data_IF_229980311808
#
_entry.id   IF_229980311808
#
_cell.length_a   1.000
_cell.length_b   1.000
_cell.length_c   1.000
_cell.angle_alpha   90.00
_cell.angle_beta   90.00
_cell.angle_gamma   90.00
#
_symmetry.space_group_name_H-M   'P 1'
#
loop_
_entity.id
_entity.type
_entity.pdbx_description
1 polymer ?
#
# COMPACT_ATOMS: atom_id res chain seq x y z
N UNK A 1 -24.38 37.60 -2.56
CA UNK A 1 -23.14 37.52 -1.04
C UNK A 1 -23.62 36.22 -1.19
N UNK A 2 -23.13 34.65 -1.48
CA UNK A 2 -23.00 33.69 -0.83
C UNK A 2 -22.58 33.26 0.30
N UNK A 3 -23.01 32.77 1.19
CA UNK A 3 -22.19 32.40 2.26
C UNK A 3 -21.59 31.27 1.99
N UNK A 4 -20.36 31.09 2.17
CA UNK A 4 -19.90 29.30 2.02
C UNK A 4 -20.53 28.39 3.39
N UNK A 5 -20.83 26.98 2.31
CA UNK A 5 -21.44 26.54 3.75
C UNK A 5 -20.53 25.99 5.27
N UNK A 6 -21.27 26.32 6.39
CA UNK A 6 -20.70 26.26 7.32
C UNK A 6 -20.11 25.02 7.67
N UNK A 7 -20.61 23.81 7.14
CA UNK A 7 -19.49 22.36 6.87
C UNK A 7 -18.41 22.75 6.53
N UNK A 8 -17.70 23.64 5.17
CA UNK A 8 -16.70 23.50 4.25
C UNK A 8 -15.75 24.13 4.89
N UNK A 9 -16.53 25.01 5.58
CA UNK A 9 -15.60 26.26 6.44
C UNK A 9 -15.37 25.39 7.84
N UNK A 10 -16.11 25.07 8.62
CA UNK A 10 -15.42 24.19 9.25
C UNK A 10 -14.53 22.89 9.08
N UNK A 11 -14.34 22.40 7.64
CA UNK A 11 -13.41 21.73 7.59
C UNK A 11 -11.50 22.23 6.77
N UNK A 12 -12.51 23.48 6.41
CA UNK A 12 -11.07 24.13 6.03
C UNK A 12 -10.28 24.80 7.36
N UNK A 13 -10.67 25.09 8.40
CA UNK A 13 -10.17 25.60 9.62
C UNK A 13 -9.64 23.94 10.46
N UNK A 14 -9.84 22.94 10.25
CA UNK A 14 -8.95 21.85 10.84
C UNK A 14 -7.97 20.69 9.95
N UNK A 15 -7.51 21.71 8.61
CA UNK A 15 -6.64 21.77 8.20
C UNK A 15 -4.65 21.14 8.54
N UNK A 16 -4.84 22.24 10.07
CA UNK A 16 -3.88 21.66 10.84
C UNK A 16 -4.05 20.62 11.68
N UNK A 17 -4.98 19.85 12.20
CA UNK A 17 -5.36 19.00 13.10
C UNK A 17 -5.95 17.57 12.70
N UNK A 18 -5.48 17.10 10.68
CA UNK A 18 -5.39 16.08 9.94
C UNK A 18 -5.32 14.96 11.33
N UNK A 19 -4.01 14.83 12.03
CA UNK A 19 -3.29 13.57 12.76
C UNK A 19 -4.56 13.50 13.86
N UNK A 20 -5.50 14.15 14.55
CA UNK A 20 -6.30 13.93 15.86
C UNK A 20 -7.08 13.21 14.96
N UNK A 21 -8.04 13.16 14.04
CA UNK A 21 -9.23 12.53 13.14
C UNK A 21 -9.01 11.08 12.52
N UNK A 22 -7.75 10.15 12.84
CA UNK A 22 -7.93 9.14 11.82
C UNK A 22 -9.03 8.08 12.75
N UNK A 23 -10.42 8.46 12.29
CA UNK A 23 -11.45 7.47 12.90
C UNK A 23 -10.59 5.94 13.07
N UNK A 24 -10.23 5.39 14.14
CA UNK A 24 -10.24 3.97 14.37
C UNK A 24 -11.41 3.14 14.21
N UNK A 25 -11.47 2.56 13.38
CA UNK A 25 -12.56 1.47 12.98
C UNK A 25 -12.73 0.57 14.30
N UNK A 26 -13.19 0.80 14.71
CA UNK A 26 -14.23 -0.39 16.28
C UNK A 26 -14.25 -1.14 15.56
N UNK A 27 -14.10 -2.49 15.86
CA UNK A 27 -14.27 -3.80 15.81
C UNK A 27 -13.20 -4.96 14.58
N UNK A 28 -12.91 -3.80 13.30
CA UNK A 28 -12.36 -4.73 13.02
C UNK A 28 -10.69 -5.23 13.10
N UNK A 29 -10.40 -4.00 13.82
CA UNK A 29 -8.82 -4.72 15.11
C UNK A 29 -8.67 -5.95 15.39
N UNK A 30 -10.09 -6.63 16.09
CA UNK A 30 -10.16 -7.90 16.55
C UNK A 30 -9.87 -9.16 15.67
N UNK A 31 -10.61 -8.62 14.40
CA UNK A 31 -10.88 -10.17 13.56
C UNK A 31 -9.93 -9.86 11.89
N UNK A 32 -9.35 -8.72 11.50
CA UNK A 32 -8.36 -8.25 10.69
C UNK A 32 -7.31 -7.61 10.75
N UNK A 33 -5.94 -7.87 10.50
CA UNK A 33 -4.92 -7.05 10.85
C UNK A 33 -4.58 -6.44 9.58
N UNK A 34 -3.60 -5.51 9.13
CA UNK A 34 -3.14 -5.05 7.89
C UNK A 34 -2.76 -5.40 7.11
N UNK A 35 -1.66 -6.72 7.22
CA UNK A 35 -2.06 -7.66 5.89
C UNK A 35 -3.04 -8.60 5.10
N UNK A 36 -4.21 -8.36 5.59
CA UNK A 36 -5.26 -8.63 4.71
C UNK A 36 -5.63 -7.53 3.67
N UNK A 37 -5.42 -5.93 4.03
CA UNK A 37 -5.22 -5.64 2.79
C UNK A 37 -4.57 -5.95 1.50
N UNK A 38 -3.43 -6.61 1.61
CA UNK A 38 -3.01 -7.64 0.52
C UNK A 38 -3.55 -8.17 -0.55
N UNK A 39 -5.00 -8.77 -0.20
CA UNK A 39 -5.76 -9.30 -0.94
C UNK A 39 -6.58 -8.42 -1.68
N UNK A 40 -6.88 -7.23 -1.82
CA UNK A 40 -7.19 -6.36 -2.52
C UNK A 40 -6.10 -5.91 -3.65
N UNK A 41 -4.79 -5.08 -2.84
CA UNK A 41 -4.15 -5.05 -3.50
C UNK A 41 -3.12 -5.23 -4.20
N UNK A 42 -2.76 -6.05 -3.89
CA UNK A 42 -1.97 -7.18 -5.07
C UNK A 42 -3.02 -7.39 -6.41
N UNK A 43 -4.40 -6.98 -6.33
CA UNK A 43 -5.11 -7.54 -7.60
C UNK A 43 -4.90 -6.17 -8.08
N UNK A 44 -5.40 -4.76 -7.41
CA UNK A 44 -5.14 -3.25 -8.00
C UNK A 44 -4.15 -3.35 -8.43
N UNK A 45 -2.89 -3.82 -8.32
CA UNK A 45 -1.35 -3.07 -8.54
C UNK A 45 -0.89 -4.73 -8.99
N UNK A 46 -0.86 -4.93 -10.80
CA UNK A 46 -0.60 -5.90 -11.29
C UNK A 46 1.01 -5.89 -11.64
N UNK A 47 1.33 -5.17 -11.66
CA UNK A 47 3.00 -4.99 -11.67
C UNK A 47 3.87 -4.85 -10.04
N UNK A 48 2.96 -5.32 -8.98
CA UNK A 48 3.76 -5.21 -7.50
C UNK A 48 3.80 -6.38 -6.78
N UNK A 49 4.57 -7.10 -6.05
CA UNK A 49 4.39 -8.05 -5.78
C UNK A 49 4.70 -7.80 -3.78
N UNK A 50 3.72 -8.36 -3.09
CA UNK A 50 3.98 -8.25 -1.62
C UNK A 50 4.99 -9.38 -1.14
N UNK A 51 5.92 -9.59 -0.68
CA UNK A 51 6.79 -10.25 0.75
C UNK A 51 5.95 -9.51 2.02
N UNK A 52 5.91 -10.67 2.34
CA UNK A 52 5.53 -10.70 3.97
C UNK A 52 6.49 -11.21 4.58
N UNK A 53 7.39 -10.51 5.50
CA UNK A 53 8.29 -10.64 6.54
C UNK A 53 7.72 -11.22 8.01
N UNK A 54 7.25 -12.47 7.96
CA UNK A 54 6.83 -12.89 9.37
C UNK A 54 6.00 -14.29 9.60
N UNK A 55 5.93 -14.68 10.38
CA UNK A 55 5.27 -16.30 10.77
C UNK A 55 4.67 -17.10 9.48
N UNK A 56 4.43 -18.30 9.72
CA UNK A 56 3.81 -19.51 8.92
C UNK A 56 2.21 -19.16 9.09
N UNK A 57 1.54 -18.48 10.20
CA UNK A 57 0.37 -17.96 10.66
C UNK A 57 0.02 -17.15 9.97
N UNK A 58 0.94 -15.98 10.12
CA UNK A 58 0.79 -14.85 8.98
C UNK A 58 0.66 -15.40 7.34
N UNK A 59 1.63 -15.88 6.23
CA UNK A 59 1.17 -17.08 5.69
C UNK A 59 -0.25 -17.67 4.76
N UNK A 60 -0.40 -18.86 6.44
CA UNK A 60 -1.72 -19.26 6.33
C UNK A 60 -2.75 -17.76 6.38
N UNK A 61 -2.84 -16.99 7.14
CA UNK A 61 -3.99 -16.32 6.58
C UNK A 61 -4.52 -15.56 5.62
N UNK A 62 -3.09 -15.09 4.72
CA UNK A 62 -3.09 -14.72 3.81
C UNK A 62 -3.55 -15.42 2.75
N UNK A 63 -3.20 -16.57 2.73
CA UNK A 63 -3.24 -17.88 1.41
C UNK A 63 -4.87 -17.47 1.92
N UNK A 64 -5.47 -18.22 2.92
CA UNK A 64 -6.63 -18.39 3.59
C UNK A 64 -7.55 -17.41 2.82
N UNK A 65 -7.31 -16.20 2.97
CA UNK A 65 -7.82 -15.03 2.31
C UNK A 65 -7.97 -14.90 0.99
N UNK A 66 -7.00 -15.12 0.22
CA UNK A 66 -6.91 -14.94 -0.91
C UNK A 66 -7.25 -16.08 -1.45
N UNK A 67 -7.63 -17.65 -1.26
CA UNK A 67 -8.03 -18.37 -1.36
C UNK A 67 -9.37 -18.25 -2.28
N UNK A 68 -10.26 -17.72 -1.81
CA UNK A 68 -11.46 -17.34 -1.48
C UNK A 68 -11.29 -16.50 -3.04
N UNK A 69 -10.00 -15.81 -3.95
CA UNK A 69 -9.97 -15.38 -4.95
C UNK A 69 -9.44 -16.18 -5.87
N UNK A 70 -9.67 -17.20 -6.40
CA UNK A 70 -9.26 -18.39 -7.24
C UNK A 70 -8.91 -17.90 -8.58
N UNK A 71 -9.40 -16.71 -9.10
CA UNK A 71 -9.19 -16.07 -10.34
C UNK A 71 -7.92 -15.59 -10.61
N UNK A 72 -6.98 -15.11 -9.38
CA UNK A 72 -5.91 -13.70 -9.56
C UNK A 72 -4.57 -14.76 -9.45
N UNK A 73 -3.71 -14.38 -10.06
CA UNK A 73 -2.64 -15.09 -10.07
C UNK A 73 -1.79 -14.62 -8.36
N UNK A 74 -1.37 -14.86 -7.44
CA UNK A 74 -0.89 -14.43 -6.58
C UNK A 74 0.53 -14.31 -6.58
N UNK A 75 0.46 -12.85 -6.48
CA UNK A 75 1.28 -11.35 -6.29
C UNK A 75 1.92 -11.28 -4.96
N UNK A 76 1.87 -12.34 -3.57
CA UNK A 76 2.35 -12.22 -2.56
C UNK A 76 3.21 -13.64 -2.12
N UNK A 77 3.86 -13.21 -1.20
CA UNK A 77 4.69 -14.77 -0.14
C UNK A 77 5.20 -14.34 0.91
N UNK A 78 5.23 -14.80 1.85
CA UNK A 78 5.68 -14.79 3.18
C UNK A 78 7.11 -15.41 3.63
N UNK A 79 8.29 -14.48 3.89
CA UNK A 79 9.82 -14.60 4.28
C UNK A 79 8.92 -15.02 5.43
N UNK A 80 9.20 -16.46 6.19
CA UNK A 80 9.29 -17.09 7.23
C UNK A 80 9.68 -16.99 8.27
N UNK A 81 9.97 -15.86 9.11
CA UNK A 81 10.56 -16.03 10.17
C UNK A 81 10.10 -17.62 11.58
N UNK A 82 11.54 -18.03 11.46
CA UNK A 82 11.38 -19.54 12.37
C UNK A 82 11.70 -19.26 13.69
N UNK A 83 11.82 -20.37 14.21
CA UNK A 83 12.09 -20.12 16.19
C UNK A 83 13.53 -19.44 16.39
N UNK A 84 14.38 -19.78 15.50
CA UNK A 84 16.04 -19.02 15.59
C UNK A 84 16.08 -17.85 15.30
N UNK A 85 15.55 -17.54 14.32
CA UNK A 85 15.46 -15.60 13.99
C UNK A 85 14.68 -15.34 15.65
N UNK A 86 13.33 -15.83 15.57
CA UNK A 86 12.34 -14.93 16.90
C UNK A 86 13.68 -15.01 17.99
N UNK A 87 14.30 -15.93 18.44
CA UNK A 87 15.13 -15.90 19.29
C UNK A 87 16.53 -14.88 19.38
N UNK A 88 16.71 -14.30 18.07
CA UNK A 88 18.06 -13.59 18.32
C UNK A 88 19.16 -14.53 17.56
N UNK A 89 19.01 -15.63 17.25
CA UNK A 89 20.10 -16.40 17.01
C UNK A 89 20.18 -16.43 15.58
N UNK A 90 20.33 -15.95 14.61
CA UNK A 90 20.33 -15.97 13.17
C UNK A 90 19.96 -14.29 13.04
N UNK A 91 20.49 -13.96 12.05
CA UNK A 91 20.88 -12.58 11.41
C UNK A 91 19.74 -12.55 10.10
N UNK A 92 18.50 -12.07 11.05
CA UNK A 92 17.49 -11.91 10.25
C UNK A 92 17.49 -10.82 8.42
N UNK A 93 18.75 -10.15 8.60
CA UNK A 93 18.70 -9.07 7.47
C UNK A 93 19.46 -10.10 6.35
N UNK A 94 20.61 -11.02 6.32
CA UNK A 94 21.18 -12.00 5.63
C UNK A 94 20.33 -12.94 5.29
N UNK A 95 19.46 -13.21 5.96
CA UNK A 95 18.30 -14.28 5.22
C UNK A 95 17.30 -13.20 4.85
N UNK A 96 16.30 -12.32 4.79
CA UNK A 96 15.93 -11.60 3.89
C UNK A 96 16.01 -11.08 2.83
N UNK A 97 17.84 -10.93 2.38
CA UNK A 97 18.50 -10.16 1.52
C UNK A 97 18.00 -11.68 0.80
N UNK A 98 18.74 -12.89 0.92
CA UNK A 98 18.64 -14.07 0.13
C UNK A 98 17.32 -14.51 0.04
N UNK A 99 16.06 -14.18 0.20
CA UNK A 99 14.77 -14.39 0.15
C UNK A 99 14.50 -13.03 -1.01
N UNK A 100 14.87 -12.04 -0.94
CA UNK A 100 14.45 -11.16 -2.01
C UNK A 100 15.21 -11.47 -2.94
N UNK A 101 16.78 -11.84 -3.22
CA UNK A 101 17.23 -12.16 -4.18
C UNK A 101 16.51 -13.32 -5.37
N UNK A 102 16.12 -14.70 -4.28
CA UNK A 102 15.81 -15.39 -4.90
C UNK A 102 14.54 -15.46 -5.61
N UNK A 103 13.68 -14.52 -5.27
CA UNK A 103 12.27 -13.76 -5.20
C UNK A 103 12.37 -13.25 -7.03
N UNK A 104 13.43 -12.57 -6.46
CA UNK A 104 13.35 -11.51 -7.54
C UNK A 104 14.51 -12.51 -9.33
N UNK A 105 15.11 -13.46 -8.59
CA UNK A 105 15.47 -14.05 -9.93
C UNK A 105 14.73 -15.03 -10.30
N UNK A 106 13.66 -15.63 -9.76
CA UNK A 106 12.33 -16.47 -10.02
C UNK A 106 11.29 -15.44 -10.68
N UNK A 107 10.98 -13.64 -10.27
CA UNK A 107 10.04 -13.56 -11.01
C UNK A 107 10.93 -12.64 -11.40
N UNK A 108 11.91 -11.87 -12.59
CA UNK A 108 11.93 -11.25 -12.98
C UNK A 108 11.01 -9.81 -13.70
N UNK A 109 9.70 -10.16 -13.85
CA UNK A 109 9.05 -8.89 -14.57
C UNK A 109 8.59 -8.31 -12.90
N UNK A 110 8.68 -8.27 -11.77
CA UNK A 110 8.49 -7.74 -10.56
C UNK A 110 9.39 -6.34 -11.19
N UNK A 111 8.62 -5.27 -11.14
CA UNK A 111 8.57 -3.98 -10.89
C UNK A 111 8.88 -3.11 -9.46
N UNK A 112 7.49 -3.75 -8.93
CA UNK A 112 7.80 -3.10 -7.20
C UNK A 112 7.88 -4.29 -6.07
N UNK A 113 8.56 -4.27 -5.28
CA UNK A 113 8.08 -4.78 -4.28
C UNK A 113 8.27 -4.30 -3.07
N UNK A 114 7.27 -4.82 -2.49
CA UNK A 114 6.74 -3.92 -0.93
C UNK A 114 7.00 -5.08 -0.10
N UNK A 115 7.71 -5.11 0.91
CA UNK A 115 8.24 -5.47 2.32
C UNK A 115 7.42 -5.30 3.05
N UNK A 116 6.24 -6.40 4.02
CA UNK A 116 5.59 -5.75 4.32
C UNK A 116 5.59 -6.36 5.60
N UNK A 117 5.47 -5.65 6.62
CA UNK A 117 6.14 -5.88 8.11
C UNK A 117 4.92 -6.53 8.52
N UNK A 118 4.82 -7.77 9.58
CA UNK A 118 3.86 -8.61 10.58
C UNK A 118 4.24 -8.17 12.10
N UNK A 119 3.44 -8.60 13.00
CA UNK A 119 3.45 -8.95 14.61
C UNK A 119 5.16 -9.45 14.88
N UNK A 120 5.26 -10.58 14.17
CA UNK A 120 6.72 -11.32 14.65
C UNK A 120 7.85 -10.27 14.22
N UNK A 121 7.95 -9.63 12.66
CA UNK A 121 9.16 -8.74 11.99
C UNK A 121 8.77 -7.19 13.53
N UNK A 122 7.86 -6.90 13.59
CA UNK A 122 8.46 -5.45 14.56
C UNK A 122 8.06 -5.73 16.17
N UNK A 123 7.89 -7.37 16.42
CA UNK A 123 8.31 -8.01 17.90
C UNK A 123 9.98 -7.96 18.27
N UNK A 124 10.23 -7.97 16.99
CA UNK A 124 11.89 -8.59 16.94
C UNK A 124 12.45 -6.79 16.20
N UNK A 125 11.70 -6.69 16.33
CA UNK A 125 12.41 -5.13 15.64
C UNK A 125 13.24 -5.16 14.23
N UNK A 126 13.19 -5.94 13.29
CA UNK A 126 13.56 -5.59 11.65
C UNK A 126 13.19 -4.50 11.34
N UNK A 127 14.60 -4.04 11.06
CA UNK A 127 14.42 -2.59 10.23
C UNK A 127 14.18 -2.87 8.83
N UNK A 128 13.06 -2.86 8.38
CA UNK A 128 12.60 -3.34 7.49
C UNK A 128 12.46 -1.82 5.89
N UNK A 129 12.86 -0.92 6.84
CA UNK A 129 12.88 0.58 6.06
C UNK A 129 14.47 0.43 5.27
N UNK A 130 15.31 0.62 6.39
CA UNK A 130 16.68 0.23 6.14
C UNK A 130 16.68 -0.57 4.86
N UNK A 131 16.31 -1.81 5.44
CA UNK A 131 16.50 -2.85 4.55
C UNK A 131 16.14 -2.39 2.87
N UNK A 132 14.47 -2.14 2.68
CA UNK A 132 13.80 -1.82 1.83
C UNK A 132 14.83 -0.92 0.75
N UNK A 133 15.50 0.13 1.37
CA UNK A 133 16.23 1.43 0.84
C UNK A 133 17.49 0.93 0.16
N UNK A 134 18.23 0.36 1.01
CA UNK A 134 19.57 -0.51 1.03
C UNK A 134 19.20 -1.44 -0.80
N UNK A 135 18.30 -2.12 -0.83
CA UNK A 135 18.25 -3.24 -1.10
C UNK A 135 17.54 -2.59 -2.95
N UNK A 136 17.07 -1.78 -2.70
CA UNK A 136 15.85 -0.55 -3.94
C UNK A 136 17.16 0.50 -4.57
N UNK A 137 18.48 0.67 -3.71
CA UNK A 137 19.74 1.15 -4.55
C UNK A 137 20.57 0.23 -5.07
N UNK A 138 20.68 -1.14 -4.23
CA UNK A 138 21.89 -1.84 -5.65
C UNK A 138 21.21 -2.22 -6.64
N UNK A 139 19.58 -2.38 -6.79
CA UNK A 139 19.32 -2.85 -8.24
C UNK A 139 18.91 -1.57 -8.75
N UNK A 140 19.96 -0.13 -9.07
CA UNK A 140 19.76 0.54 -9.70
C UNK A 140 18.47 0.97 -10.21
N UNK A 141 17.62 1.42 -10.00
CA UNK A 141 16.17 1.50 -10.25
C UNK A 141 15.00 0.26 -11.12
N UNK A 142 15.90 -1.00 -11.63
CA UNK A 142 15.26 -2.62 -12.32
C UNK A 142 14.06 -3.03 -11.31
N UNK A 143 14.63 -2.51 -9.72
CA UNK A 143 13.28 -3.35 -9.24
C UNK A 143 13.37 -1.93 -8.30
N UNK A 144 11.49 -1.35 -7.80
CA UNK A 144 11.39 -0.64 -7.02
C UNK A 144 11.48 -1.04 -5.36
N UNK A 145 12.18 -1.00 -4.49
CA UNK A 145 11.71 -2.06 -2.98
C UNK A 145 11.48 -0.79 -2.52
N UNK A 146 10.43 -1.05 -1.64
CA UNK A 146 9.08 0.11 -0.54
C UNK A 146 8.87 -0.88 0.49
N UNK A 147 8.51 -0.57 1.63
CA UNK A 147 8.01 -1.45 2.89
C UNK A 147 7.19 -0.74 3.16
N UNK A 148 5.99 -1.39 4.33
CA UNK A 148 5.05 -0.80 4.94
C UNK A 148 4.68 -1.24 6.69
N UNK A 149 4.02 -1.18 7.34
CA UNK A 149 4.03 -1.88 7.96
C UNK A 149 2.06 -2.67 8.28
N UNK A 150 1.97 -3.81 8.01
CA UNK A 150 0.88 -4.54 7.98
C UNK A 150 0.56 -5.10 9.21
N UNK A 151 1.26 -5.11 10.93
CA UNK A 151 0.82 -5.94 11.67
C UNK A 151 -0.18 -5.07 12.48
N UNK A 152 -0.69 -6.49 13.14
CA UNK A 152 -1.98 -6.43 13.87
C UNK A 152 -1.83 -5.66 14.80
N UNK A 153 -0.41 -4.96 15.30
CA UNK A 153 -0.47 -4.61 16.90
C UNK A 153 -0.16 -3.06 16.29
N UNK A 154 -0.24 -2.67 15.28
CA UNK A 154 0.01 -1.25 14.58
C UNK A 154 -0.78 -0.67 13.87
N UNK A 155 -1.33 -1.63 13.25
CA UNK A 155 -2.86 -1.16 11.80
C UNK A 155 -3.63 -2.48 11.77
N UNK A 156 -4.78 -1.58 11.93
CA UNK A 156 -6.57 -2.62 11.04
C UNK A 156 -6.18 -2.93 9.79
N UNK A 157 -7.21 -3.50 9.00
CA UNK A 157 -7.37 -3.69 7.81
C UNK A 157 -7.05 -2.61 6.99
N UNK A 158 -7.72 -1.31 7.09
CA UNK A 158 -7.92 -0.26 6.23
C UNK A 158 -6.60 0.68 6.46
N UNK A 159 -6.19 0.84 8.13
CA UNK A 159 -5.06 1.09 7.67
C UNK A 159 -3.56 0.52 7.28
N UNK A 160 -3.98 -0.73 7.23
CA UNK A 160 -2.91 -1.53 6.42
C UNK A 160 -2.61 -1.05 4.56
N UNK A 161 -3.86 -0.44 4.27
CA UNK A 161 -4.54 -0.24 2.88
C UNK A 161 -3.42 1.08 2.81
N UNK A 162 -3.77 1.95 3.55
CA UNK A 162 -3.18 3.30 3.90
C UNK A 162 -2.02 3.73 4.14
N UNK A 163 -1.14 2.58 4.79
CA UNK A 163 0.68 2.56 4.71
C UNK A 163 0.79 1.89 3.37
N UNK A 164 0.20 1.11 2.97
CA UNK A 164 0.91 0.99 1.48
C UNK A 164 0.32 1.93 0.30
N UNK A 165 -0.39 2.72 0.67
CA UNK A 165 -0.79 3.90 -0.47
C UNK A 165 0.46 5.03 0.42
N UNK A 166 0.71 5.48 1.39
CA UNK A 166 1.19 6.26 1.44
C UNK A 166 2.91 5.77 1.30
N UNK A 167 3.17 4.76 1.05
CA UNK A 167 4.69 3.87 0.54
C UNK A 167 4.74 4.33 -0.69
N UNK A 168 3.97 4.76 -1.46
CA UNK A 168 4.07 5.39 -2.80
C UNK A 168 4.01 6.54 -3.38
N UNK A 169 2.93 7.71 -2.46
CA UNK A 169 2.87 9.19 -2.51
C UNK A 169 4.67 9.77 -2.58
N UNK A 170 5.63 9.54 -2.13
CA UNK A 170 6.60 10.08 -2.50
C UNK A 170 6.96 9.84 -4.09
N UNK A 171 6.59 8.71 -4.68
CA UNK A 171 7.08 8.37 -5.74
C UNK A 171 6.08 8.88 -6.73
N UNK A 172 4.42 9.57 -6.58
CA UNK A 172 3.62 10.22 -7.40
C UNK A 172 4.48 11.20 -8.13
N UNK A 173 4.29 11.33 -9.54
CA UNK A 173 4.49 12.64 -10.61
C UNK A 173 4.32 14.15 -10.01
N UNK A 174 5.02 14.98 -10.05
CA UNK A 174 4.43 15.96 -9.46
C UNK A 174 4.51 17.11 -11.20
N UNK A 175 2.56 17.31 -10.92
CA UNK A 175 2.73 18.10 -12.40
C UNK A 175 3.49 19.25 -12.72
N UNK A 176 3.59 19.61 -13.95
CA UNK A 176 3.55 21.21 -14.22
C UNK A 176 3.51 21.88 -13.10
N UNK A 177 3.28 23.19 -12.66
CA UNK A 177 2.76 24.53 -12.26
C UNK A 177 1.67 24.75 -12.36
N UNK A 178 1.33 24.73 -14.40
CA UNK A 178 -0.05 25.24 -14.73
C UNK A 178 -0.72 24.17 -15.09
N UNK A 179 -0.65 22.65 -14.64
CA UNK A 179 -1.22 21.81 -14.72
C UNK A 179 -3.59 22.16 -14.71
N UNK A 180 -3.98 21.68 -15.21
CA UNK A 180 -5.40 21.86 -14.85
C UNK A 180 -5.52 21.23 -14.08
N UNK A 181 -7.02 21.55 -12.97
CA UNK A 181 -7.19 20.87 -12.00
C UNK A 181 -8.13 19.39 -12.42
N UNK A 182 -7.31 18.64 -11.41
CA UNK A 182 -7.75 17.12 -11.33
C UNK A 182 -8.81 16.53 -10.19
N UNK A 183 -9.07 15.33 -10.62
CA UNK A 183 -9.86 14.47 -9.51
C UNK A 183 -9.07 13.32 -8.87
N UNK A 184 -8.38 13.36 -7.73
CA UNK A 184 -7.41 12.01 -7.61
C UNK A 184 -8.63 11.38 -6.46
N UNK A 185 -8.90 10.10 -6.97
CA UNK A 185 -9.82 8.95 -6.03
C UNK A 185 -8.66 8.23 -5.34
N UNK A 186 -8.06 8.26 -3.93
CA UNK A 186 -7.84 7.20 -3.20
C UNK A 186 -8.26 6.08 -2.89
N UNK A 187 -7.58 4.70 -3.07
CA UNK A 187 -8.19 3.57 -2.46
C UNK A 187 -8.09 2.44 -3.32
N UNK A 188 -8.09 1.41 -2.80
CA UNK A 188 -7.35 0.20 -3.69
C UNK A 188 -9.11 -0.63 -4.49
N UNK A 189 -9.90 0.17 -5.29
CA UNK A 189 -10.95 0.35 -5.79
C UNK A 189 -10.97 -0.98 -7.00
N UNK A 190 -11.62 -2.07 -6.69
CA UNK A 190 -12.33 -2.15 -8.33
C UNK A 190 -12.65 -1.76 -9.35
N UNK A 191 -11.95 -2.24 -10.48
CA UNK A 191 -11.67 -1.58 -11.91
C UNK A 191 -13.22 -1.89 -12.12
N UNK A 192 -14.28 -2.29 -11.36
CA UNK A 192 -15.72 -1.93 -11.90
C UNK A 192 -16.23 -1.00 -11.32
N UNK A 193 -16.12 -0.71 -9.62
CA UNK A 193 -16.40 0.41 -9.47
C UNK A 193 -15.69 1.82 -9.77
N UNK A 194 -14.52 1.76 -10.30
CA UNK A 194 -13.66 3.41 -11.16
C UNK A 194 -14.49 3.46 -11.84
N UNK A 195 -14.95 1.91 -13.37
CA UNK A 195 -15.89 2.78 -14.17
C UNK A 195 -17.04 3.27 -14.50
N UNK A 196 -17.77 3.12 -12.79
CA UNK A 196 -18.77 2.93 -12.54
C UNK A 196 -18.42 4.76 -11.80
N UNK A 197 -17.21 5.47 -11.19
CA UNK A 197 -16.81 6.68 -11.04
C UNK A 197 -16.24 7.68 -12.05
N UNK A 198 -15.97 6.83 -12.94
CA UNK A 198 -15.63 7.84 -14.18
C UNK A 198 -16.82 7.82 -15.28
N UNK A 199 -17.81 7.02 -14.96
CA UNK A 199 -18.71 7.69 -15.81
C UNK A 199 -19.90 8.68 -15.18
N UNK A 200 -19.96 8.29 -13.55
CA UNK A 200 -20.52 9.67 -12.81
C UNK A 200 -20.03 10.64 -13.11
N UNK A 201 -18.87 10.85 -12.75
CA UNK A 201 -17.68 12.12 -12.74
C UNK A 201 -17.95 12.68 -13.92
N UNK A 202 -17.66 11.97 -15.35
CA UNK A 202 -18.01 12.30 -16.77
C UNK A 202 -19.40 13.13 -16.79
N UNK A 203 -20.54 12.34 -16.47
CA UNK A 203 -22.10 12.85 -16.65
C UNK A 203 -22.04 14.22 -16.07
N UNK A 204 -20.99 14.49 -15.13
CA UNK A 204 -21.36 15.75 -13.96
C UNK A 204 -20.22 16.85 -15.25
N UNK A 205 -19.73 16.09 -16.21
CA UNK A 205 -18.70 17.40 -16.88
C UNK A 205 -17.11 17.29 -16.03
N UNK A 206 -17.01 16.37 -15.18
CA UNK A 206 -15.60 16.20 -14.65
C UNK A 206 -15.11 15.00 -15.32
N UNK A 207 -13.91 15.53 -16.43
CA UNK A 207 -13.28 14.43 -17.54
C UNK A 207 -11.76 14.00 -17.23
N UNK A 208 -11.04 14.96 -16.19
CA UNK A 208 -9.79 14.98 -15.59
C UNK A 208 -9.65 14.12 -14.49
N UNK A 209 -10.28 12.57 -14.12
CA UNK A 209 -9.72 11.73 -12.89
C UNK A 209 -9.11 10.70 -13.34
N UNK A 210 -8.33 10.75 -12.39
CA UNK A 210 -7.61 9.50 -11.38
C UNK A 210 -7.78 8.45 -10.35
N UNK A 211 -7.00 7.71 -10.37
CA UNK A 211 -7.09 7.11 -8.98
C UNK A 211 -5.64 6.68 -8.74
N UNK A 212 -5.97 6.32 -7.47
CA UNK A 212 -4.80 6.25 -6.68
C UNK A 212 -4.96 5.01 -6.10
N UNK A 213 -3.76 3.47 -6.27
CA UNK A 213 -2.94 3.21 -6.99
C UNK A 213 -3.82 3.19 -8.00
N UNK A 214 -2.79 3.58 -9.00
CA UNK A 214 -3.54 3.27 -10.74
C UNK A 214 -3.13 1.61 -10.74
N UNK A 215 -3.22 0.81 -11.62
CA UNK A 215 -3.45 -0.65 -12.15
C UNK A 215 -1.83 -1.04 -11.88
N UNK A 216 -0.86 -0.20 -12.26
CA UNK A 216 0.31 -0.21 -11.92
C UNK A 216 0.99 0.67 -10.96
N UNK A 217 1.47 -0.06 -10.06
CA UNK A 217 2.21 0.85 -9.16
C UNK A 217 3.66 1.40 -9.69
N UNK A 218 4.40 1.31 -11.16
CA UNK A 218 5.22 1.80 -11.91
C UNK A 218 4.68 2.93 -12.34
N UNK A 219 2.89 3.37 -12.52
CA UNK A 219 2.60 4.22 -13.33
C UNK A 219 1.81 4.81 -12.54
N UNK A 220 2.20 5.66 -11.85
CA UNK A 220 1.35 6.93 -10.89
C UNK A 220 0.77 8.01 -11.26
N UNK A 221 -0.68 7.90 -11.04
CA UNK A 221 -1.39 9.47 -11.37
C UNK A 221 0.11 10.94 -11.11
N UNK A 222 -0.24 11.53 -11.16
CA UNK A 222 0.52 13.05 -11.28
C UNK A 222 -0.44 13.71 -10.02
N UNK A 223 0.34 14.39 -8.92
CA UNK A 223 -0.22 14.84 -7.88
C UNK A 223 0.42 16.36 -7.60
N UNK A 224 -0.29 17.15 -7.62
CA UNK A 224 0.47 18.52 -7.45
C UNK A 224 -0.96 19.83 -6.73
N UNK A 225 -0.56 21.12 -6.43
CA UNK A 225 -1.45 21.70 -5.86
C UNK A 225 -3.03 22.04 -6.43
N UNK A 226 -2.99 21.87 -7.57
CA UNK A 226 -4.55 21.64 -8.61
C UNK A 226 -5.39 20.51 -8.62
N UNK A 227 -4.72 19.82 -7.66
CA UNK A 227 -5.59 18.02 -7.69
C UNK A 227 -5.78 18.02 -6.47
N UNK A 228 -7.67 18.08 -6.82
CA UNK A 228 -8.69 17.25 -5.90
C UNK A 228 -8.69 15.87 -5.16
N UNK A 229 -8.55 15.71 -3.74
CA UNK A 229 -8.31 14.39 -3.63
C UNK A 229 -9.89 13.58 -3.01
N UNK A 230 -10.31 12.53 -3.11
CA UNK A 230 -11.44 12.24 -2.57
C UNK A 230 -10.89 11.10 -2.21
#
# INVERSE_FOLDING_TARGET
MSGADPVVQQMAENSEDCDRYILRERGQREVFCGLTSIVWLHRKMQDAFFLVVGSRTCAHLIQSAAGVMIFAEPRFATAILDDRDLAGMADCNDELDRVVQELLDRRPEIKTLFLVGSCPSEVIKIDLETAAARMSAERKGQVRILHYSGSGIETTFTQGEDACLRALVPLAPIPEAAAEPSLLIAGALPEVVEDQFLRLFTAMGLTDVAFFPGTKAADLPPVGPNTRLL
#
